data_IF_923455233063
#
_entry.id   IF_923455233063
#
_cell.length_a   1.000
_cell.length_b   1.000
_cell.length_c   1.000
_cell.angle_alpha   90.00
_cell.angle_beta   90.00
_cell.angle_gamma   90.00
#
_symmetry.space_group_name_H-M   'P 1'
#
loop_
_entity.id
_entity.type
_entity.pdbx_description
1 polymer ?
#
# COMPACT_ATOMS: atom_id res chain seq x y z
N UNK A 1 -14.21 -4.06 -20.60
CA UNK A 1 -13.50 -5.89 -21.10
C UNK A 1 -14.31 -6.58 -21.15
N UNK A 2 -14.66 -7.42 -22.41
CA UNK A 2 -15.58 -8.16 -22.25
C UNK A 2 -14.49 -9.92 -21.64
N UNK A 3 -15.42 -10.16 -20.84
CA UNK A 3 -15.15 -11.01 -19.20
C UNK A 3 -14.96 -12.40 -20.42
N UNK A 4 -14.11 -13.07 -20.54
CA UNK A 4 -13.82 -14.18 -20.57
C UNK A 4 -15.18 -15.40 -19.56
N UNK A 5 -16.28 -15.93 -20.48
CA UNK A 5 -16.69 -16.57 -19.41
C UNK A 5 -16.35 -17.83 -19.87
N UNK A 6 -15.99 -18.52 -18.51
CA UNK A 6 -15.72 -20.33 -18.63
C UNK A 6 -16.85 -20.98 -19.47
N UNK A 7 -16.19 -21.90 -20.19
CA UNK A 7 -16.77 -22.87 -20.93
C UNK A 7 -17.22 -24.10 -19.96
N UNK A 8 -18.29 -24.57 -19.67
CA UNK A 8 -18.32 -25.53 -18.57
C UNK A 8 -19.12 -26.70 -19.23
N UNK A 9 -19.44 -26.36 -20.47
CA UNK A 9 -19.86 -27.70 -21.25
C UNK A 9 -18.99 -28.10 -22.48
N UNK A 10 -18.70 -29.38 -22.33
CA UNK A 10 -18.00 -29.44 -23.46
C UNK A 10 -18.46 -30.87 -24.21
N UNK A 11 -18.37 -31.36 -25.51
CA UNK A 11 -18.48 -31.82 -25.80
C UNK A 11 -18.89 -33.50 -25.75
N UNK A 12 -17.50 -33.53 -25.04
CA UNK A 12 -16.97 -35.40 -24.49
C UNK A 12 -17.25 -34.77 -22.87
N UNK A 13 -17.13 -34.20 -21.85
CA UNK A 13 -17.62 -33.72 -20.62
C UNK A 13 -18.35 -32.50 -20.12
N UNK A 14 -18.80 -32.69 -19.03
CA UNK A 14 -19.46 -31.38 -18.29
C UNK A 14 -18.54 -31.24 -17.56
N UNK A 15 -17.98 -29.58 -16.68
CA UNK A 15 -16.76 -29.61 -15.72
C UNK A 15 -17.59 -28.54 -14.51
N UNK A 16 -17.67 -29.57 -13.59
CA UNK A 16 -18.93 -29.43 -12.24
C UNK A 16 -17.97 -29.36 -11.25
N UNK A 17 -16.59 -29.48 -10.82
CA UNK A 17 -15.87 -29.35 -9.92
C UNK A 17 -15.07 -28.17 -9.86
N UNK A 18 -15.46 -27.10 -10.57
CA UNK A 18 -14.68 -25.77 -10.76
C UNK A 18 -15.61 -24.68 -10.22
N UNK A 19 -15.01 -24.09 -8.58
CA UNK A 19 -15.42 -22.80 -8.19
C UNK A 19 -16.09 -21.89 -9.22
N UNK A 20 -16.99 -20.69 -9.16
CA UNK A 20 -17.51 -19.41 -10.05
C UNK A 20 -16.31 -18.81 -9.95
N UNK A 21 -16.31 -18.18 -11.02
CA UNK A 21 -15.64 -16.96 -11.14
C UNK A 21 -15.26 -16.27 -10.14
N UNK A 22 -14.79 -15.21 -9.44
CA UNK A 22 -15.15 -14.69 -8.32
C UNK A 22 -14.57 -13.13 -9.02
N UNK A 23 -15.92 -12.19 -8.30
CA UNK A 23 -16.26 -10.51 -8.93
C UNK A 23 -17.50 -10.13 -9.03
N UNK A 24 -17.48 -8.90 -9.21
CA UNK A 24 -18.62 -8.45 -8.62
C UNK A 24 -19.92 -8.57 -7.44
N UNK A 25 -18.29 -8.71 -6.28
CA UNK A 25 -18.57 -9.11 -4.80
C UNK A 25 -19.17 -7.42 -4.19
N UNK A 26 -19.68 -7.68 -3.24
CA UNK A 26 -20.02 -6.40 -2.26
C UNK A 26 -19.31 -7.00 -1.36
N UNK A 27 -17.99 -6.30 -0.94
CA UNK A 27 -16.82 -7.04 0.24
C UNK A 27 -17.43 -6.58 1.19
N UNK A 28 -18.13 -5.24 1.72
CA UNK A 28 -18.32 -5.13 2.86
C UNK A 28 -20.12 -5.47 3.37
N UNK A 29 -21.33 -5.46 2.07
CA UNK A 29 -22.51 -5.91 2.39
C UNK A 29 -22.22 -7.73 2.58
N UNK A 30 -21.21 -8.28 1.83
CA UNK A 30 -21.62 -9.73 1.89
C UNK A 30 -20.83 -10.66 3.57
N UNK A 31 -19.89 -9.36 4.00
CA UNK A 31 -19.14 -9.45 5.68
C UNK A 31 -19.98 -9.25 6.27
N UNK A 32 -21.06 -10.06 7.39
CA UNK A 32 -21.38 -9.65 8.58
C UNK A 32 -20.57 -9.57 9.38
N UNK A 33 -19.71 -10.33 9.97
CA UNK A 33 -18.65 -10.29 10.52
C UNK A 33 -17.71 -9.07 10.92
N UNK A 34 -17.44 -8.33 9.58
CA UNK A 34 -16.67 -7.12 9.06
C UNK A 34 -17.59 -6.25 9.94
N UNK A 35 -18.89 -5.77 9.90
CA UNK A 35 -20.23 -5.04 9.83
C UNK A 35 -20.58 -4.52 11.24
N UNK A 36 -20.73 -6.09 12.07
CA UNK A 36 -20.94 -6.05 13.31
C UNK A 36 -19.51 -5.54 14.03
N UNK A 37 -18.44 -6.16 13.99
CA UNK A 37 -17.42 -5.84 14.51
C UNK A 37 -17.24 -4.19 14.56
N UNK A 38 -16.94 -3.68 13.38
CA UNK A 38 -16.86 -1.73 13.17
C UNK A 38 -18.27 -1.11 13.90
N UNK A 39 -19.44 -1.69 13.91
CA UNK A 39 -20.52 -1.15 14.30
C UNK A 39 -20.35 -1.03 16.33
N UNK A 40 -20.14 -2.39 16.89
CA UNK A 40 -19.48 -3.08 18.02
C UNK A 40 -18.18 -1.56 18.46
N UNK A 41 -17.67 -1.67 17.65
CA UNK A 41 -16.33 -0.95 18.28
C UNK A 41 -16.57 0.96 17.98
N UNK A 42 -17.63 1.04 17.75
CA UNK A 42 -17.57 3.05 17.59
C UNK A 42 -17.59 3.36 16.58
N UNK A 43 -17.40 2.50 15.07
CA UNK A 43 -16.70 3.13 13.80
C UNK A 43 -18.14 2.77 12.57
N UNK A 44 -19.28 2.79 13.45
CA UNK A 44 -20.67 2.65 12.42
C UNK A 44 -20.49 3.95 11.59
N UNK A 45 -20.21 5.37 12.05
CA UNK A 45 -20.08 6.81 11.01
C UNK A 45 -19.29 6.72 9.69
N UNK A 46 -18.73 5.95 9.62
CA UNK A 46 -17.94 5.35 8.34
C UNK A 46 -18.50 4.73 7.73
N UNK A 47 -19.16 3.84 7.96
CA UNK A 47 -20.17 2.87 7.08
C UNK A 47 -20.22 3.51 5.28
N UNK A 48 -21.16 4.24 5.09
CA UNK A 48 -21.01 4.66 3.39
C UNK A 48 -19.19 5.27 3.49
N UNK A 49 -18.85 5.06 3.70
CA UNK A 49 -16.82 5.13 3.01
C UNK A 49 -17.09 3.59 2.74
N UNK A 50 -17.03 2.99 3.52
CA UNK A 50 -16.70 1.30 3.72
C UNK A 50 -17.12 0.45 3.25
N UNK A 51 -18.98 1.45 2.68
CA UNK A 51 -19.85 0.62 1.95
C UNK A 51 -19.40 0.79 0.33
N UNK A 52 -18.83 2.38 0.09
CA UNK A 52 -18.64 2.43 -1.55
C UNK A 52 -17.29 1.44 -1.92
N UNK A 53 -16.51 1.69 -0.84
CA UNK A 53 -15.52 0.88 -0.52
C UNK A 53 -15.19 -0.42 -1.32
N UNK A 54 -15.90 -1.42 -0.10
CA UNK A 54 -16.26 -2.93 -0.50
C UNK A 54 -17.18 -3.08 -1.99
N UNK A 55 -17.29 -2.03 -2.63
CA UNK A 55 -18.13 -2.49 -3.64
C UNK A 55 -16.94 -1.87 -4.86
N UNK A 56 -16.08 -1.04 -4.63
CA UNK A 56 -15.31 -0.89 -5.68
C UNK A 56 -14.38 -1.73 -5.79
N UNK A 57 -13.61 -2.49 -4.32
CA UNK A 57 -12.92 -3.25 -4.58
C UNK A 57 -13.52 -4.75 -4.59
N UNK A 58 -14.47 -5.05 -4.46
CA UNK A 58 -15.30 -6.45 -5.03
C UNK A 58 -15.53 -6.90 -6.58
N UNK A 59 -15.33 -5.33 -7.21
CA UNK A 59 -15.46 -5.13 -8.92
C UNK A 59 -14.90 -6.45 -9.38
N UNK A 60 -15.21 -6.89 -10.75
CA UNK A 60 -14.22 -7.45 -11.26
C UNK A 60 -13.27 -6.85 -12.07
N UNK A 61 -13.38 -5.82 -12.14
CA UNK A 61 -11.92 -4.76 -12.76
C UNK A 61 -10.97 -4.92 -11.93
N UNK A 62 -11.38 -4.46 -10.60
CA UNK A 62 -10.25 -4.63 -9.61
C UNK A 62 -9.50 -6.32 -9.32
N UNK A 63 -10.13 -7.27 -9.20
CA UNK A 63 -9.34 -8.81 -9.33
C UNK A 63 -8.82 -8.47 -10.48
N UNK A 64 -9.28 -8.32 -11.72
CA UNK A 64 -8.30 -7.80 -13.02
C UNK A 64 -7.03 -7.62 -13.09
N UNK A 65 -7.26 -6.25 -12.37
CA UNK A 65 -5.98 -5.46 -12.46
C UNK A 65 -5.05 -6.13 -10.88
N UNK A 66 -5.27 -6.96 -9.62
CA UNK A 66 -4.58 -7.53 -9.30
C UNK A 66 -4.09 -8.64 -9.80
N UNK A 67 -4.56 -9.91 -10.69
CA UNK A 67 -4.25 -10.81 -11.30
C UNK A 67 -2.72 -9.67 -12.55
N UNK A 68 -3.38 -8.72 -12.71
CA UNK A 68 -2.20 -8.67 -13.97
C UNK A 68 -0.86 -8.20 -13.31
N UNK A 69 -0.96 -7.73 -11.86
CA UNK A 69 -0.13 -6.90 -11.06
C UNK A 69 0.65 -8.06 -10.84
N UNK A 70 0.04 -9.17 -10.57
CA UNK A 70 0.73 -10.33 -10.12
C UNK A 70 1.43 -10.66 -11.02
N UNK A 71 0.92 -11.18 -12.15
CA UNK A 71 1.69 -11.91 -13.17
C UNK A 71 2.86 -11.24 -13.70
N UNK A 72 2.82 -9.66 -13.41
CA UNK A 72 3.75 -9.00 -14.14
C UNK A 72 4.91 -8.20 -13.08
N UNK A 73 5.83 -9.07 -12.35
CA UNK A 73 6.25 -8.00 -11.18
C UNK A 73 7.17 -6.97 -11.68
N UNK A 74 7.72 -5.90 -11.06
CA UNK A 74 8.44 -4.98 -11.25
C UNK A 74 9.41 -5.29 -11.86
N UNK A 75 9.82 -4.34 -13.04
CA UNK A 75 11.79 -4.43 -13.74
C UNK A 75 11.94 -3.31 -13.24
N UNK A 76 13.43 -3.82 -12.81
CA UNK A 76 14.66 -2.92 -12.65
C UNK A 76 14.71 -2.45 -14.00
N UNK A 77 15.14 -1.22 -15.13
CA UNK A 77 15.40 -0.92 -16.18
C UNK A 77 16.82 0.45 -15.58
N UNK A 78 17.92 -0.78 -15.13
CA UNK A 78 18.81 0.44 -14.56
C UNK A 78 20.20 0.92 -15.59
N UNK A 79 19.67 0.63 -16.76
CA UNK A 79 19.88 1.84 -18.08
C UNK A 79 19.56 2.30 -19.13
N UNK A 80 19.55 3.18 -19.63
CA UNK A 80 18.94 3.75 -20.82
C UNK A 80 19.48 2.74 -22.20
N UNK A 81 18.91 3.22 -23.14
CA UNK A 81 19.51 2.76 -24.57
C UNK A 81 20.84 2.91 -25.05
N UNK A 82 21.05 3.79 -24.40
CA UNK A 82 22.53 4.69 -24.51
C UNK A 82 23.63 4.10 -23.72
N UNK A 83 23.08 3.35 -22.21
CA UNK A 83 24.10 2.84 -21.53
C UNK A 83 24.36 4.08 -20.16
N UNK A 84 23.50 4.84 -20.47
CA UNK A 84 23.26 6.01 -19.20
C UNK A 84 22.31 5.02 -18.02
N UNK A 85 23.14 4.90 -16.62
CA UNK A 85 22.58 4.79 -15.52
C UNK A 85 21.27 5.30 -15.44
N UNK A 86 20.31 4.75 -15.05
CA UNK A 86 18.81 5.61 -14.80
C UNK A 86 17.92 4.90 -13.00
N UNK A 87 18.45 3.93 -13.25
CA UNK A 87 18.02 3.06 -12.07
C UNK A 87 16.70 3.11 -12.10
N UNK A 88 15.60 2.58 -13.12
CA UNK A 88 14.18 3.22 -12.80
C UNK A 88 13.92 1.72 -13.01
N UNK A 89 12.81 1.74 -11.61
CA UNK A 89 12.01 0.64 -11.64
C UNK A 89 10.94 0.51 -12.49
N UNK A 90 10.06 0.01 -13.32
CA UNK A 90 9.12 -0.14 -14.12
C UNK A 90 7.87 -0.91 -13.31
N UNK A 91 6.62 -0.43 -13.24
CA UNK A 91 5.90 -1.05 -12.94
C UNK A 91 4.51 -1.29 -13.87
N UNK A 92 4.03 -2.44 -13.83
CA UNK A 92 3.05 -2.91 -14.68
C UNK A 92 1.76 -1.80 -14.30
N UNK A 93 0.95 -1.56 -15.42
CA UNK A 93 -0.24 -0.09 -15.12
C UNK A 93 -1.10 -0.61 -14.44
N UNK A 94 -1.57 -2.09 -14.16
CA UNK A 94 -2.55 -2.31 -12.91
C UNK A 94 -1.97 -1.81 -11.42
N UNK A 95 -0.74 -2.27 -11.32
CA UNK A 95 0.17 -1.92 -9.70
C UNK A 95 -0.11 -0.35 -9.72
N UNK A 96 -0.17 0.84 -10.47
CA UNK A 96 -0.74 1.78 -10.31
C UNK A 96 -1.80 2.10 -10.36
N UNK A 97 -3.08 1.04 -10.74
CA UNK A 97 -4.41 1.64 -10.48
C UNK A 97 -5.23 1.14 -9.09
N UNK A 98 -4.28 0.05 -8.48
CA UNK A 98 -4.24 -0.42 -7.35
C UNK A 98 -4.04 0.62 -6.46
N UNK A 99 -2.59 0.97 -6.48
CA UNK A 99 -1.72 1.95 -5.66
C UNK A 99 -3.18 3.27 -5.46
N UNK A 100 -3.62 3.71 -6.89
CA UNK A 100 -4.70 5.19 -6.74
C UNK A 100 -5.81 4.62 -5.96
N UNK A 101 -6.06 3.77 -6.24
CA UNK A 101 -7.62 3.07 -5.08
C UNK A 101 -7.53 3.28 -4.10
N UNK A 102 -6.21 2.60 -3.66
CA UNK A 102 -5.55 2.59 -2.52
C UNK A 102 -5.50 3.97 -1.76
N UNK A 103 -5.20 4.83 -2.04
CA UNK A 103 -4.80 6.26 -1.69
C UNK A 103 -5.81 7.57 -2.26
N UNK A 104 -6.17 7.40 -2.87
CA UNK A 104 -7.90 8.13 -3.28
C UNK A 104 -8.91 7.74 -2.36
N UNK A 105 -8.79 6.53 -1.79
CA UNK A 105 -10.20 5.68 -0.61
C UNK A 105 -9.23 6.30 0.83
N UNK A 106 -7.77 6.28 0.88
CA UNK A 106 -7.00 6.76 2.22
C UNK A 106 -6.92 5.50 3.05
N UNK A 107 -6.84 4.38 2.57
CA UNK A 107 -5.94 3.21 2.92
C UNK A 107 -4.91 3.52 3.86
N UNK A 108 -3.59 4.37 3.71
CA UNK A 108 -2.97 4.32 4.24
C UNK A 108 -3.13 5.55 5.44
N UNK A 109 -3.74 6.57 5.35
CA UNK A 109 -4.26 7.29 5.88
C UNK A 109 -5.20 7.94 7.46
N UNK A 110 -6.35 6.96 6.39
CA UNK A 110 -7.84 7.41 7.21
C UNK A 110 -7.74 7.72 8.57
N UNK A 111 -7.18 6.66 9.69
CA UNK A 111 -7.23 6.98 11.03
C UNK A 111 -6.38 8.03 11.85
N UNK A 112 -5.87 8.72 10.58
CA UNK A 112 -4.86 9.76 10.77
C UNK A 112 -5.49 11.23 11.05
N UNK A 113 -6.05 11.14 9.89
CA UNK A 113 -7.19 11.74 8.84
C UNK A 113 -8.60 12.18 9.86
N UNK A 114 -9.33 11.11 10.14
CA UNK A 114 -10.25 10.64 10.96
C UNK A 114 -9.83 10.74 12.40
N UNK A 115 -9.63 11.76 13.82
CA UNK A 115 -9.07 11.75 14.66
C UNK A 115 -10.85 11.18 15.64
N UNK A 116 -11.45 10.22 15.62
CA UNK A 116 -12.55 9.71 16.42
C UNK A 116 -12.50 8.25 16.81
N UNK A 117 -13.36 8.34 17.70
CA UNK A 117 -13.95 7.11 18.35
C UNK A 117 -14.13 5.91 16.89
N UNK A 118 -13.19 4.80 17.67
CA UNK A 118 -13.41 3.15 16.11
C UNK A 118 -12.72 4.31 15.06
N UNK A 119 -11.58 4.78 14.57
CA UNK A 119 -11.05 5.05 13.51
C UNK A 119 -10.29 4.18 13.27
N UNK A 120 -9.46 3.81 14.37
CA UNK A 120 -8.55 2.45 13.87
C UNK A 120 -9.29 1.09 13.30
N UNK A 121 -11.02 1.35 13.76
CA UNK A 121 -11.28 -0.19 13.22
C UNK A 121 -11.93 0.23 12.11
N UNK A 122 -12.13 1.31 11.54
CA UNK A 122 -12.40 1.44 9.75
C UNK A 122 -11.30 1.62 9.31
N UNK A 123 -10.11 2.41 10.05
CA UNK A 123 -8.94 1.95 8.88
C UNK A 123 -8.69 0.44 8.74
N UNK A 124 -8.72 -0.68 9.59
CA UNK A 124 -8.47 -1.78 9.74
C UNK A 124 -9.75 -2.25 8.60
N UNK A 125 -10.89 -2.26 8.70
CA UNK A 125 -11.36 -2.37 7.62
C UNK A 125 -11.81 -2.46 6.13
N UNK A 126 -10.71 -1.04 6.04
CA UNK A 126 -10.55 -0.51 4.85
C UNK A 126 -9.30 -1.66 4.42
N UNK A 127 -8.23 -1.43 5.10
CA UNK A 127 -7.17 -2.50 4.96
C UNK A 127 -7.48 -4.08 4.62
N UNK A 128 -8.50 -4.36 5.54
CA UNK A 128 -9.20 -5.73 5.61
C UNK A 128 -9.68 -6.05 4.05
N UNK A 129 -10.83 -4.96 3.51
CA UNK A 129 -11.39 -5.17 2.15
C UNK A 129 -10.12 -5.10 1.04
N UNK A 130 -9.17 -4.23 1.03
CA UNK A 130 -7.97 -4.32 -0.02
C UNK A 130 -7.16 -5.12 -0.21
N UNK A 131 -7.40 -6.17 1.03
CA UNK A 131 -5.94 -7.42 1.20
C UNK A 131 -6.79 -8.48 0.67
N UNK A 132 -8.44 -8.73 0.67
CA UNK A 132 -8.65 -9.88 0.25
C UNK A 132 -8.61 -9.53 -1.50
N UNK A 133 -8.26 -9.02 -1.66
CA UNK A 133 -8.05 -8.46 -3.55
C UNK A 133 -6.98 -8.12 -4.21
N UNK A 134 -5.75 -7.69 -3.35
CA UNK A 134 -4.29 -7.82 -3.64
C UNK A 134 -3.41 -7.34 -2.42
N UNK A 135 -2.57 -8.52 -1.75
CA UNK A 135 -1.42 -8.24 -0.67
C UNK A 135 0.03 -7.76 -0.85
N UNK A 136 0.59 -7.76 -1.91
CA UNK A 136 1.51 -6.53 -2.73
C UNK A 136 1.01 -5.34 -2.06
N UNK A 137 0.48 -4.43 -2.79
CA UNK A 137 0.08 -3.03 -2.79
C UNK A 137 -0.23 -2.43 -1.36
N UNK A 138 -0.52 -3.78 -0.70
CA UNK A 138 -0.83 -3.81 1.13
C UNK A 138 0.28 -3.26 1.94
N UNK A 139 1.44 -3.85 1.68
CA UNK A 139 2.70 -3.54 2.18
C UNK A 139 3.17 -2.21 1.73
N UNK A 140 3.12 -1.34 0.71
CA UNK A 140 3.59 0.46 1.41
C UNK A 140 2.72 0.75 1.49
N UNK A 141 1.20 0.58 1.62
CA UNK A 141 0.55 1.39 2.42
C UNK A 141 0.29 0.96 4.01
N UNK A 142 0.83 0.18 3.97
CA UNK A 142 1.01 -0.56 5.74
C UNK A 142 2.39 0.55 6.19
N UNK A 143 3.54 0.93 5.40
CA UNK A 143 4.35 1.30 5.68
C UNK A 143 3.99 2.98 5.86
N UNK A 144 3.08 3.31 4.38
CA UNK A 144 3.27 4.89 4.58
C UNK A 144 2.31 5.35 5.54
N UNK A 145 1.10 4.06 6.19
CA UNK A 145 0.32 4.23 7.40
C UNK A 145 1.59 4.32 8.69
N UNK A 146 2.26 3.59 8.65
CA UNK A 146 2.84 3.35 10.23
C UNK A 146 4.39 4.69 10.16
N UNK A 147 4.55 5.17 9.38
CA UNK A 147 5.70 6.12 9.50
C UNK A 147 5.35 7.59 9.93
N UNK A 148 4.04 7.84 10.31
CA UNK A 148 3.80 9.35 10.17
C UNK A 148 4.07 9.49 11.99
N UNK A 149 4.68 8.54 13.36
CA UNK A 149 4.64 9.07 14.46
C UNK A 149 6.23 9.19 14.11
N UNK A 150 6.78 8.65 13.19
CA UNK A 150 8.28 8.79 13.24
C UNK A 150 8.20 10.25 12.27
N UNK A 151 7.67 10.83 11.61
CA UNK A 151 7.91 11.74 11.09
C UNK A 151 7.55 12.73 11.66
N UNK A 152 7.21 12.55 13.01
CA UNK A 152 6.97 14.08 13.91
C UNK A 152 7.94 14.30 15.05
N UNK A 153 8.74 13.34 14.52
CA UNK A 153 10.14 13.76 15.34
C UNK A 153 11.38 14.96 15.10
N UNK A 154 10.76 15.26 14.03
CA UNK A 154 11.56 16.20 13.37
C UNK A 154 10.35 17.38 12.89
N UNK A 155 10.27 18.58 13.47
CA UNK A 155 9.15 19.16 12.80
C UNK A 155 9.41 20.16 11.52
N UNK A 156 10.70 19.80 10.64
CA UNK A 156 10.84 20.36 9.40
C UNK A 156 10.67 19.02 8.47
N UNK A 157 11.01 17.53 8.66
CA UNK A 157 10.29 16.91 8.07
C UNK A 157 8.97 16.47 8.55
N UNK A 158 8.49 16.71 9.05
CA UNK A 158 7.02 16.43 9.62
C UNK A 158 6.03 17.73 8.54
N UNK A 159 6.90 19.01 8.18
CA UNK A 159 6.37 19.85 7.46
C UNK A 159 6.41 19.55 6.17
N UNK A 160 7.19 19.00 5.84
CA UNK A 160 7.97 19.05 4.22
C UNK A 160 7.01 17.71 4.53
N UNK A 161 6.98 16.15 4.53
CA UNK A 161 6.39 14.85 4.17
C UNK A 161 5.13 14.72 4.76
N UNK A 162 4.16 15.10 5.50
CA UNK A 162 3.41 14.69 6.38
C UNK A 162 1.97 15.12 5.60
N UNK A 163 1.85 15.99 5.15
CA UNK A 163 0.93 16.77 3.90
C UNK A 163 0.55 15.52 3.07
N UNK A 164 1.98 15.42 2.31
CA UNK A 164 2.26 14.45 1.21
C UNK A 164 1.50 13.02 1.58
N UNK A 165 2.28 12.61 2.04
CA UNK A 165 1.62 11.40 3.19
C UNK A 165 0.33 10.87 3.54
N UNK A 166 0.07 11.79 4.09
CA UNK A 166 -1.83 12.27 4.03
C UNK A 166 -2.41 12.64 3.50
N UNK A 167 -2.21 12.86 1.75
CA UNK A 167 -2.75 12.98 0.46
C UNK A 167 -3.60 11.90 -0.39
N UNK A 168 -4.72 12.02 -0.18
CA UNK A 168 -5.03 11.08 -1.34
C UNK A 168 -5.32 10.78 -2.97
N UNK A 169 -3.90 11.82 -2.91
CA UNK A 169 -3.69 11.99 -4.75
C UNK A 169 -2.77 11.24 -4.91
N UNK A 170 -3.22 10.06 -5.76
CA UNK A 170 -2.02 9.17 -5.68
C UNK A 170 -0.77 10.07 -7.07
N UNK A 171 0.60 10.07 -6.66
CA UNK A 171 1.26 10.53 -7.46
C UNK A 171 2.58 9.40 -8.06
N UNK A 172 2.28 9.19 -8.97
CA UNK A 172 3.51 7.88 -9.66
C UNK A 172 4.72 8.49 -10.09
N UNK A 173 5.01 10.13 -10.12
CA UNK A 173 6.22 10.35 -10.87
C UNK A 173 7.71 10.52 -9.99
N UNK A 174 8.33 10.45 -10.64
CA UNK A 174 9.89 9.67 -10.25
C UNK A 174 10.05 11.59 -10.10
N UNK A 175 10.08 12.14 -9.20
CA UNK A 175 10.47 13.78 -8.85
C UNK A 175 10.74 13.81 -7.28
N UNK A 176 11.31 14.80 -6.91
CA UNK A 176 11.33 15.45 -5.70
C UNK A 176 10.10 16.07 -4.83
N UNK A 177 10.21 15.44 -3.50
CA UNK A 177 9.47 15.61 -2.61
C UNK A 177 8.08 17.00 -2.77
N UNK A 178 9.12 18.33 -3.08
CA UNK A 178 8.43 19.27 -2.76
C UNK A 178 7.55 19.43 -4.38
N UNK A 179 7.51 18.82 -5.20
CA UNK A 179 6.53 18.64 -6.14
C UNK A 179 5.82 17.69 -6.13
N UNK A 180 5.91 16.96 -5.83
CA UNK A 180 4.79 15.90 -5.19
C UNK A 180 3.88 16.03 -5.18
N UNK A 181 2.41 15.86 -5.54
CA UNK A 181 0.92 15.74 -4.29
C UNK A 181 0.91 15.02 -3.89
N UNK A 182 1.14 13.89 -3.53
CA UNK A 182 1.42 12.78 -2.91
C UNK A 182 2.43 11.92 -2.68
N UNK A 183 2.71 11.14 -1.53
CA UNK A 183 3.61 10.26 -1.32
C UNK A 183 3.95 8.92 -0.68
N UNK A 184 4.45 7.93 -1.10
CA UNK A 184 4.46 6.83 0.00
C UNK A 184 5.62 6.63 0.55
N UNK A 185 5.58 6.23 1.96
CA UNK A 185 7.13 5.83 2.05
C UNK A 185 7.33 4.49 2.70
N UNK A 186 9.14 3.77 2.11
CA UNK A 186 9.01 2.55 2.53
C UNK A 186 9.95 2.51 4.37
N UNK A 187 10.35 1.30 4.82
CA UNK A 187 10.88 1.29 5.93
C UNK A 187 11.55 -0.01 5.78
N UNK A 188 12.93 0.19 5.98
CA UNK A 188 14.23 -0.84 5.97
C UNK A 188 14.58 -1.19 7.24
N UNK A 189 14.27 -2.03 8.04
CA UNK A 189 14.74 -2.85 9.12
C UNK A 189 15.61 -3.78 9.47
N UNK A 190 15.21 -5.21 8.11
CA UNK A 190 15.63 -5.94 8.36
C UNK A 190 17.67 -5.69 7.49
N UNK A 191 18.55 -6.85 8.25
CA UNK A 191 19.43 -6.84 7.49
C UNK A 191 19.77 -8.60 7.16
N UNK A 192 21.01 -8.69 6.31
CA UNK A 192 20.79 -9.86 5.85
C UNK A 192 21.34 -11.09 6.72
N UNK A 193 21.88 -10.73 8.14
CA UNK A 193 22.18 -11.57 9.39
C UNK A 193 21.11 -11.61 9.92
N UNK A 194 20.15 -10.80 10.30
CA UNK A 194 18.72 -11.29 10.62
C UNK A 194 17.51 -10.49 10.69
N UNK A 195 16.36 -10.61 11.07
CA UNK A 195 15.50 -10.09 11.13
C UNK A 195 14.36 -10.36 12.10
N UNK A 196 14.38 -11.75 13.32
CA UNK A 196 13.94 -11.16 13.87
C UNK A 196 14.21 -10.94 15.09
N UNK A 197 15.95 -10.69 15.14
CA UNK A 197 16.18 -9.80 16.21
C UNK A 197 17.38 -8.20 15.69
N UNK A 198 15.90 -7.93 15.15
CA UNK A 198 16.34 -6.35 15.04
C UNK A 198 17.30 -5.55 15.75
N UNK A 199 17.78 -6.14 16.91
CA UNK A 199 18.13 -5.16 18.02
C UNK A 199 20.00 -5.81 18.03
N UNK A 200 20.16 -6.97 17.24
CA UNK A 200 21.45 -7.40 16.78
C UNK A 200 21.71 -6.46 15.51
N UNK A 201 21.36 -5.58 14.79
CA UNK A 201 21.61 -4.54 13.49
C UNK A 201 22.90 -3.95 13.81
N UNK A 202 23.61 -4.36 12.71
CA UNK A 202 24.70 -3.79 12.33
C UNK A 202 25.19 -2.60 11.57
N UNK A 203 23.98 -1.69 11.28
CA UNK A 203 23.90 -0.44 10.58
C UNK A 203 24.30 0.76 11.68
N UNK A 204 24.97 1.55 11.26
CA UNK A 204 25.90 2.70 12.42
C UNK A 204 26.00 3.79 11.46
N UNK A 205 25.32 5.14 11.97
CA UNK A 205 24.93 6.28 11.66
C UNK A 205 26.43 6.91 12.62
N UNK A 206 27.73 7.59 11.57
CA UNK A 206 28.45 8.42 12.43
C UNK A 206 28.16 10.02 11.79
N UNK A 207 28.33 11.04 12.88
CA UNK A 207 28.10 12.09 12.41
C UNK A 207 29.38 12.56 11.67
N UNK A 208 28.93 13.85 11.03
CA UNK A 208 29.97 14.21 9.78
C UNK A 208 31.29 14.99 10.64
N UNK A 209 30.25 15.81 11.44
CA UNK A 209 31.05 16.86 12.46
C UNK A 209 31.27 16.86 14.07
N UNK A 210 31.71 17.05 14.60
CA UNK A 210 31.48 17.18 15.68
C UNK A 210 30.68 18.29 16.87
N UNK A 211 30.20 19.14 16.05
CA UNK A 211 28.64 19.76 16.64
C UNK A 211 27.99 18.67 15.55
N UNK A 212 26.92 17.65 16.61
CA UNK A 212 25.96 16.61 15.52
C UNK A 212 24.29 16.96 16.85
N UNK A 213 23.32 16.77 16.17
CA UNK A 213 22.11 16.57 16.70
C UNK A 213 21.11 16.35 15.67
N UNK A 214 19.72 16.79 16.02
CA UNK A 214 18.54 17.15 15.17
C UNK A 214 19.01 17.90 13.86
N UNK A 215 19.26 17.36 12.75
CA UNK A 215 18.84 18.15 11.08
C UNK A 215 20.80 18.10 10.90
N UNK A 216 21.70 17.53 11.61
CA UNK A 216 23.14 17.40 11.37
C UNK A 216 23.57 16.20 10.21
N UNK A 217 24.21 15.95 9.21
CA UNK A 217 24.70 14.93 8.46
C UNK A 217 25.08 13.86 9.25
N UNK A 218 24.49 12.84 8.53
CA UNK A 218 25.20 11.62 8.99
C UNK A 218 26.19 10.53 7.77
N UNK A 219 27.00 9.84 8.16
CA UNK A 219 27.79 8.86 7.29
C UNK A 219 27.12 7.55 7.87
N UNK A 220 26.21 7.10 7.07
CA UNK A 220 25.26 5.09 7.20
C UNK A 220 26.33 4.84 6.69
N UNK A 221 26.47 3.87 7.23
CA UNK A 221 27.08 2.53 7.03
C UNK A 221 26.49 1.08 7.54
N UNK A 222 26.39 0.22 6.82
CA UNK A 222 25.31 -1.03 6.97
C UNK A 222 24.89 -1.68 5.76
N UNK A 223 23.95 -2.91 5.65
CA UNK A 223 23.50 -3.51 4.77
C UNK A 223 22.03 -3.87 5.14
N UNK A 224 20.92 -2.80 4.23
CA UNK A 224 19.60 -3.35 4.57
C UNK A 224 19.36 -4.37 3.30
N UNK A 225 18.27 -5.43 3.83
CA UNK A 225 18.37 -6.84 3.57
C UNK A 225 16.60 -6.54 3.34
N UNK A 226 16.11 -7.08 2.43
CA UNK A 226 14.66 -7.39 2.02
C UNK A 226 13.97 -6.29 1.44
#
# INVERSE_FOLDING_TARGET
MNHLRPIKQLPTHEVENMPPYIGNQDLWKGDKNLRDAVNREGAGWAEKKLSDFGQLMGSTEMFDHAEKANKNPPELKAFDQYGNRINYIDYHPSYHHLLRAAINNEVPSFAWKHNKEGSQVAHMALTYMFNQVEGGVMCPMAMTYSVIPALKHNQQIEDQWLPKVLSNQYDDRDIPIDQKVGATIGMFMTEKQGGSDVRANSTRAKPVSSNFGNGSDYLLTGHKYF
#
